data_IF_712499557359
#
_entry.id   IF_712499557359
#
_cell.length_a   1.000
_cell.length_b   1.000
_cell.length_c   1.000
_cell.angle_alpha   90.00
_cell.angle_beta   90.00
_cell.angle_gamma   90.00
#
_symmetry.space_group_name_H-M   'P 1'
#
loop_
_entity.id
_entity.type
_entity.pdbx_description
1 polymer ?
#
# COMPACT_ATOMS: atom_id res chain seq x y z
N UNK A 1 4.48 -35.92 23.81
CA UNK A 1 3.91 -34.42 24.53
C UNK A 1 3.48 -33.52 24.14
N UNK A 2 2.57 -32.88 24.14
CA UNK A 2 1.72 -31.92 23.72
C UNK A 2 2.50 -30.35 24.14
N UNK A 3 2.67 -29.80 23.02
CA UNK A 3 2.99 -27.99 23.07
C UNK A 3 2.30 -27.31 24.00
N UNK A 4 2.31 -27.23 24.79
CA UNK A 4 0.95 -26.12 25.65
C UNK A 4 1.20 -25.25 24.46
N UNK A 5 0.17 -24.80 24.24
CA UNK A 5 0.03 -22.85 23.09
C UNK A 5 -0.34 -22.59 24.52
N UNK A 6 0.97 -21.33 25.10
CA UNK A 6 0.54 -20.51 25.60
C UNK A 6 -0.61 -19.32 25.48
N UNK A 7 -1.55 -19.36 25.78
CA UNK A 7 -2.65 -18.16 25.60
C UNK A 7 -2.24 -17.10 24.86
N UNK A 8 -2.89 -16.17 23.77
CA UNK A 8 -2.32 -14.64 23.35
C UNK A 8 -2.44 -14.19 24.95
N UNK A 9 -1.36 -13.14 25.05
CA UNK A 9 -1.60 -12.06 25.89
C UNK A 9 -2.63 -10.99 25.41
N UNK A 10 -3.27 -10.77 26.82
CA UNK A 10 -4.65 -9.95 26.46
C UNK A 10 -4.41 -8.86 26.05
N UNK A 11 -2.80 -8.14 25.21
CA UNK A 11 -2.75 -6.78 25.11
C UNK A 11 -2.50 -7.72 23.37
N UNK A 12 -1.89 -8.35 22.92
CA UNK A 12 -2.47 -8.79 21.59
C UNK A 12 -3.65 -9.09 20.75
N UNK A 13 -4.92 -9.32 21.93
CA UNK A 13 -6.11 -9.26 21.14
C UNK A 13 -6.77 -7.71 21.40
N UNK A 14 -6.36 -6.75 22.07
CA UNK A 14 -6.46 -5.15 22.15
C UNK A 14 -5.91 -5.17 21.06
N UNK A 15 -4.98 -5.18 20.41
CA UNK A 15 -4.03 -4.74 19.22
C UNK A 15 -5.14 -4.73 18.05
N UNK A 16 -5.30 -6.24 18.12
CA UNK A 16 -6.19 -6.96 16.84
C UNK A 16 -7.30 -5.96 17.11
N UNK A 17 -8.12 -6.15 17.86
CA UNK A 17 -9.51 -5.03 18.30
C UNK A 17 -9.60 -3.69 17.42
N UNK A 18 -8.32 -2.87 18.10
CA UNK A 18 -7.79 -1.84 17.49
C UNK A 18 -7.60 -1.75 15.93
N UNK A 19 -6.86 -2.35 15.53
CA UNK A 19 -6.45 -2.68 14.12
C UNK A 19 -7.98 -3.05 13.16
N UNK A 20 -8.79 -3.82 13.68
CA UNK A 20 -9.99 -4.16 12.78
C UNK A 20 -10.68 -2.23 13.00
N UNK A 21 -10.80 -1.98 13.69
CA UNK A 21 -11.53 -0.31 14.00
C UNK A 21 -11.09 0.36 12.97
N UNK A 22 -9.82 0.88 12.90
CA UNK A 22 -9.27 1.63 11.45
C UNK A 22 -9.32 0.97 10.46
N UNK A 23 -9.09 -0.40 10.09
CA UNK A 23 -9.67 -0.64 9.30
C UNK A 23 -11.38 -0.49 9.01
N UNK A 24 -12.07 -0.80 9.30
CA UNK A 24 -13.65 -0.51 9.36
C UNK A 24 -13.88 0.89 9.23
N UNK A 25 -13.28 2.10 9.31
CA UNK A 25 -13.28 3.13 9.51
C UNK A 25 -12.68 3.60 7.83
N UNK A 26 -11.44 2.96 7.07
CA UNK A 26 -10.90 3.40 5.68
C UNK A 26 -11.52 2.95 5.22
N UNK A 27 -12.18 1.41 5.23
CA UNK A 27 -13.36 1.10 4.33
C UNK A 27 -14.14 1.65 4.04
N UNK A 28 -14.40 1.97 5.59
CA UNK A 28 -16.19 3.07 5.00
C UNK A 28 -16.23 4.13 4.26
N UNK A 29 -14.63 4.61 4.07
CA UNK A 29 -13.99 5.65 3.25
C UNK A 29 -14.56 5.57 2.01
N UNK A 30 -13.25 4.20 2.06
CA UNK A 30 -13.27 3.74 0.36
C UNK A 30 -14.45 3.58 0.01
N UNK A 31 -15.46 3.29 0.59
CA UNK A 31 -16.78 2.61 0.28
C UNK A 31 -17.70 3.91 -0.34
N UNK A 32 -17.94 4.95 0.45
CA UNK A 32 -18.39 5.84 0.09
C UNK A 32 -18.00 6.71 -1.11
N UNK A 33 -15.93 6.98 -1.70
CA UNK A 33 -15.17 7.13 -2.72
C UNK A 33 -16.49 6.35 -4.00
N UNK A 34 -16.01 4.69 -3.57
CA UNK A 34 -16.82 4.19 -4.49
C UNK A 34 -18.23 4.29 -4.82
N UNK A 35 -19.34 5.03 -4.03
CA UNK A 35 -20.14 5.32 -4.41
C UNK A 35 -20.67 6.65 -5.21
N UNK A 36 -19.48 7.70 -4.54
CA UNK A 36 -19.57 8.86 -5.11
C UNK A 36 -19.22 8.50 -6.70
N UNK A 37 -18.19 8.03 -7.18
CA UNK A 37 -17.95 7.41 -8.23
C UNK A 37 -18.79 7.34 -9.29
N UNK A 38 -19.51 6.00 -8.44
CA UNK A 38 -21.06 5.53 -9.29
C UNK A 38 -21.74 5.91 -9.50
N UNK A 39 -22.30 7.06 -8.62
CA UNK A 39 -23.50 8.20 -8.96
C UNK A 39 -23.02 8.75 -10.15
N UNK A 40 -21.78 9.56 -10.48
CA UNK A 40 -21.24 10.08 -11.82
C UNK A 40 -20.64 9.43 -12.87
N UNK A 41 -20.87 8.02 -13.11
CA UNK A 41 -20.96 6.93 -14.23
C UNK A 41 -22.24 6.12 -14.15
N UNK A 42 -22.36 5.64 -15.54
CA UNK A 42 -22.71 4.96 -16.09
C UNK A 42 -22.79 3.32 -15.72
N UNK A 43 -21.66 3.33 -14.35
CA UNK A 43 -21.79 1.94 -13.95
C UNK A 43 -21.55 0.49 -15.00
N UNK A 44 -20.92 -0.33 -14.83
CA UNK A 44 -20.06 -0.78 -13.05
C UNK A 44 -18.52 -0.02 -13.25
N UNK A 45 -18.13 0.35 -12.17
CA UNK A 45 -17.17 1.58 -11.90
C UNK A 45 -15.86 0.50 -12.15
N UNK A 46 -14.88 0.81 -13.25
CA UNK A 46 -13.74 -0.30 -13.56
C UNK A 46 -12.94 -0.07 -12.26
N UNK A 47 -12.40 -0.54 -11.62
CA UNK A 47 -11.44 -0.47 -10.41
C UNK A 47 -10.41 -1.32 -11.06
N UNK A 48 -9.08 -0.76 -10.86
CA UNK A 48 -7.90 -1.93 -10.70
C UNK A 48 -7.33 -1.55 -9.24
N UNK A 49 -6.52 -2.66 -8.42
CA UNK A 49 -6.69 -2.91 -6.81
C UNK A 49 -4.81 -3.38 -7.52
N UNK A 50 -3.80 -2.20 -7.17
CA UNK A 50 -2.38 -2.90 -7.60
C UNK A 50 -2.14 -3.21 -6.54
N UNK A 51 -1.39 -5.08 -6.50
CA UNK A 51 -0.87 -5.70 -5.67
C UNK A 51 -2.06 -5.92 -4.40
N UNK A 52 -3.13 -5.64 -4.81
CA UNK A 52 -4.44 -6.22 -4.55
C UNK A 52 -4.97 -7.71 -3.47
N UNK A 53 -5.38 -7.88 -2.45
CA UNK A 53 -5.78 -9.37 -2.65
C UNK A 53 -7.05 -9.45 -2.17
N UNK A 54 -8.04 -10.59 -2.71
CA UNK A 54 -9.64 -10.59 -2.64
C UNK A 54 -9.65 -10.62 -1.03
N UNK A 55 -9.05 -10.82 0.30
CA UNK A 55 -9.48 -10.95 1.09
C UNK A 55 -9.63 -9.51 1.88
N UNK A 56 -8.67 -8.22 1.35
CA UNK A 56 -9.21 -7.32 1.46
C UNK A 56 -10.38 -6.99 1.23
N UNK A 57 -10.73 -6.95 0.16
CA UNK A 57 -12.48 -6.80 -0.62
C UNK A 57 -13.22 -7.70 0.82
N UNK A 58 -13.09 -8.29 1.11
CA UNK A 58 -14.24 -9.57 1.74
C UNK A 58 -14.63 -8.15 3.11
N UNK A 59 -13.80 -6.86 3.17
CA UNK A 59 -13.76 -6.60 4.30
C UNK A 59 -14.79 -4.96 4.12
N UNK A 60 -14.20 -4.52 2.76
CA UNK A 60 -15.22 -3.38 1.55
C UNK A 60 -16.43 -3.93 1.85
N UNK A 61 -17.45 -2.99 2.23
CA UNK A 61 -19.19 -2.67 2.02
C UNK A 61 -19.24 -3.59 0.89
N UNK A 62 -20.38 -4.63 0.80
CA UNK A 62 -20.68 -5.40 -0.35
C UNK A 62 -21.74 -4.84 -1.08
N UNK A 63 -22.43 -3.82 -1.17
CA UNK A 63 -23.37 -3.13 -1.36
C UNK A 63 -22.51 -2.12 -2.50
N UNK A 64 -20.88 -1.72 -2.16
CA UNK A 64 -20.51 -0.29 -2.49
C UNK A 64 -19.51 -1.59 -3.72
N UNK A 65 -18.84 -2.54 -3.32
CA UNK A 65 -18.28 -3.70 -4.19
C UNK A 65 -19.08 -4.13 -4.89
N UNK A 66 -20.29 -4.07 -4.75
CA UNK A 66 -21.06 -5.01 -6.24
C UNK A 66 -21.11 -3.93 -7.18
N UNK A 67 -20.48 -2.27 -7.06
CA UNK A 67 -20.36 -1.11 -7.96
C UNK A 67 -19.19 -1.12 -8.98
N UNK A 68 -18.43 -2.55 -8.67
CA UNK A 68 -17.27 -2.73 -9.25
C UNK A 68 -17.05 -3.60 -10.53
N UNK A 69 -16.41 -2.96 -11.30
CA UNK A 69 -15.48 -4.54 -12.29
C UNK A 69 -14.48 -4.03 -11.98
N UNK A 70 -13.96 -5.40 -10.97
CA UNK A 70 -12.94 -5.05 -10.17
C UNK A 70 -11.69 -6.10 -10.93
N UNK A 71 -10.32 -5.34 -11.28
CA UNK A 71 -9.58 -6.68 -11.84
C UNK A 71 -8.53 -6.47 -10.40
N UNK A 72 -7.96 -7.29 -9.87
CA UNK A 72 -6.57 -7.14 -9.06
C UNK A 72 -5.18 -7.71 -10.02
N UNK A 73 -4.60 -6.49 -10.08
CA UNK A 73 -2.79 -6.51 -10.47
C UNK A 73 -2.10 -7.18 -9.89
N UNK A 74 -1.38 -8.56 -9.81
CA UNK A 74 -0.54 -8.88 -8.90
C UNK A 74 0.98 -9.13 -9.67
N UNK A 75 2.13 -9.44 -9.21
CA UNK A 75 3.30 -10.81 -9.47
C UNK A 75 2.83 -12.23 -10.07
N UNK A 76 3.24 -12.46 -10.83
CA UNK A 76 2.79 -14.14 -11.46
C UNK A 76 2.93 -15.18 -9.70
N UNK A 77 2.68 -16.08 -9.65
CA UNK A 77 2.36 -16.69 -8.12
C UNK A 77 2.02 -16.13 -7.25
N UNK A 78 1.59 -14.52 -6.77
CA UNK A 78 0.87 -14.38 -5.62
C UNK A 78 -0.30 -14.81 -5.37
N UNK A 79 -0.78 -15.34 -6.35
CA UNK A 79 -2.37 -15.90 -6.33
C UNK A 79 -2.83 -17.40 -5.74
N UNK A 80 -1.06 -17.77 -5.49
CA UNK A 80 -1.34 -19.36 -4.54
C UNK A 80 -0.94 -18.66 -3.05
N UNK A 81 -1.03 -17.37 -2.47
CA UNK A 81 -1.04 -16.46 -1.51
C UNK A 81 -2.09 -17.49 -0.39
N UNK A 82 -1.61 -17.54 1.06
CA UNK A 82 -3.00 -17.66 1.39
C UNK A 82 -3.75 -16.27 1.88
N UNK A 83 -3.77 -15.29 1.15
CA UNK A 83 -5.00 -13.87 1.21
C UNK A 83 -5.62 -14.06 -0.12
N UNK A 84 -5.51 -15.37 -1.29
CA UNK A 84 -6.08 -15.18 -1.61
C UNK A 84 -6.87 -16.71 -1.75
N UNK A 85 -6.42 -17.64 -1.42
CA UNK A 85 -6.93 -19.24 -0.52
C UNK A 85 -8.07 -18.89 0.47
N UNK A 86 -8.47 -18.09 1.80
CA UNK A 86 -8.69 -17.41 2.92
C UNK A 86 -9.88 -16.55 2.36
N UNK A 87 -10.14 -16.19 0.84
CA UNK A 87 -11.05 -14.98 0.70
C UNK A 87 -12.23 -15.58 0.44
N UNK A 88 -13.57 -15.06 0.97
CA UNK A 88 -14.70 -15.35 0.13
C UNK A 88 -15.14 -15.10 -0.98
N UNK A 89 -14.42 -13.79 -1.33
CA UNK A 89 -14.87 -12.69 -2.53
C UNK A 89 -14.50 -13.50 -3.54
N UNK A 90 -14.79 -13.59 -4.71
CA UNK A 90 -14.67 -14.13 -5.82
C UNK A 90 -15.14 -13.56 -7.33
N UNK A 91 -15.47 -12.41 -6.95
CA UNK A 91 -16.18 -11.43 -8.36
C UNK A 91 -14.70 -10.50 -8.50
N UNK A 92 -13.80 -10.82 -9.35
CA UNK A 92 -12.76 -10.02 -9.44
C UNK A 92 -12.01 -10.95 -11.06
N UNK A 93 -11.69 -9.98 -11.62
CA UNK A 93 -10.46 -10.46 -12.75
C UNK A 93 -9.06 -10.67 -11.78
N UNK A 94 -8.40 -11.48 -12.20
CA UNK A 94 -7.10 -11.47 -12.04
C UNK A 94 -5.76 -11.21 -13.27
N UNK A 95 -5.02 -10.04 -13.24
CA UNK A 95 -4.16 -9.84 -13.94
C UNK A 95 -2.85 -10.43 -13.76
N UNK A 96 -1.78 -10.58 -13.97
CA UNK A 96 -0.14 -10.51 -13.98
C UNK A 96 0.68 -9.50 -14.39
N UNK A 97 1.07 -8.41 -13.53
CA UNK A 97 1.70 -7.44 -13.97
C UNK A 97 2.51 -6.85 -12.51
N UNK A 98 3.63 -5.75 -12.71
CA UNK A 98 4.29 -4.95 -12.30
C UNK A 98 3.67 -3.53 -11.88
N UNK A 99 3.70 -3.32 -10.40
CA UNK A 99 2.99 -2.06 -10.41
C UNK A 99 3.81 -0.94 -11.01
N UNK A 100 5.10 -0.86 -10.91
CA UNK A 100 6.08 -0.23 -11.81
C UNK A 100 6.22 -0.01 -13.32
N UNK A 101 5.51 -0.72 -13.79
CA UNK A 101 5.59 -1.30 -15.51
C UNK A 101 4.04 -1.08 -15.53
N UNK A 102 3.16 -0.11 -15.94
CA UNK A 102 1.71 -0.47 -16.03
C UNK A 102 1.49 0.16 -17.77
N UNK A 103 2.61 -0.04 -18.45
CA UNK A 103 2.72 0.96 -19.98
C UNK A 103 1.88 0.50 -20.71
N UNK A 104 1.51 -1.24 -20.61
CA UNK A 104 0.22 -1.49 -21.62
C UNK A 104 -1.15 -1.08 -20.73
N UNK A 105 -1.14 -0.54 -19.59
CA UNK A 105 -2.39 0.25 -19.59
C UNK A 105 -2.54 1.51 -20.20
N UNK A 106 -3.79 2.42 -21.15
CA UNK A 106 -3.34 3.45 -21.13
C UNK A 106 -4.01 4.40 -20.23
N UNK A 107 -3.40 6.11 -20.59
CA UNK A 107 -3.75 7.13 -19.84
C UNK A 107 -4.86 6.59 -19.25
N UNK A 108 -5.42 7.21 -17.63
CA UNK A 108 -7.12 7.00 -17.54
C UNK A 108 -7.14 6.03 -17.88
N UNK A 109 -7.02 5.04 -18.18
CA UNK A 109 -7.67 3.60 -18.38
C UNK A 109 -9.10 3.00 -17.68
N UNK A 110 -8.45 3.49 -15.91
CA UNK A 110 -9.57 2.76 -14.68
C UNK A 110 -10.39 3.94 -14.40
N UNK A 111 -11.71 4.08 -14.35
CA UNK A 111 -12.02 5.00 -13.38
C UNK A 111 -11.69 5.16 -11.47
N UNK A 112 -11.25 3.83 -11.02
CA UNK A 112 -10.74 4.41 -9.41
C UNK A 112 -8.97 2.96 -9.79
N UNK A 113 -8.22 3.55 -9.59
CA UNK A 113 -7.12 2.90 -8.73
C UNK A 113 -6.91 2.71 -7.37
N UNK A 114 -7.27 1.57 -6.33
CA UNK A 114 -6.30 1.46 -5.65
C UNK A 114 -5.28 0.55 -4.92
N UNK A 115 -4.58 1.09 -4.07
CA UNK A 115 -3.17 0.26 -3.88
C UNK A 115 -3.36 0.01 -2.13
N UNK A 116 -3.09 -0.88 -1.42
CA UNK A 116 -3.12 -0.59 0.00
C UNK A 116 -2.25 -1.91 0.34
N UNK A 117 -1.36 -1.08 1.20
CA UNK A 117 -0.11 -1.59 1.91
C UNK A 117 0.65 -2.22 0.63
N UNK A 118 1.08 -1.47 -0.52
CA UNK A 118 1.75 -2.03 -1.34
C UNK A 118 3.22 -1.15 -1.76
N UNK A 119 3.02 0.09 -1.88
CA UNK A 119 4.35 1.02 -2.24
C UNK A 119 5.16 1.22 -1.71
N UNK A 120 5.21 0.56 0.18
CA UNK A 120 6.06 0.23 0.48
C UNK A 120 6.99 -1.32 0.26
N UNK A 121 6.88 -1.89 -0.67
CA UNK A 121 7.37 -2.87 -0.98
C UNK A 121 7.83 -3.26 -2.24
N UNK A 122 7.90 -1.91 -3.16
CA UNK A 122 8.07 -1.65 -4.55
C UNK A 122 9.35 -1.85 -4.44
N UNK A 123 10.01 -1.53 -3.63
CA UNK A 123 11.78 -1.53 -3.78
C UNK A 123 12.37 -0.02 -3.49
N UNK A 124 13.18 0.23 -4.39
CA UNK A 124 13.76 1.39 -4.65
C UNK A 124 13.03 2.68 -4.12
N UNK A 125 13.50 3.95 -3.30
CA UNK A 125 12.54 5.17 -3.67
C UNK A 125 12.68 5.61 -5.08
N UNK A 126 13.23 5.09 -6.42
CA UNK A 126 13.26 5.65 -7.58
C UNK A 126 11.77 4.47 -8.43
N UNK A 127 11.82 3.03 -7.85
CA UNK A 127 10.81 2.19 -8.01
C UNK A 127 9.61 2.25 -7.94
N UNK A 128 9.72 2.79 -6.07
CA UNK A 128 8.30 3.32 -5.38
C UNK A 128 7.91 4.66 -6.12
N UNK A 129 8.19 5.53 -6.47
CA UNK A 129 8.14 6.98 -7.18
C UNK A 129 7.77 6.13 -8.15
N UNK A 130 8.17 5.06 -9.64
CA UNK A 130 7.65 4.88 -10.79
C UNK A 130 6.21 3.71 -10.72
N UNK A 131 6.55 3.35 -9.65
CA UNK A 131 5.06 2.54 -9.38
C UNK A 131 3.88 3.47 -9.16
N UNK A 132 4.12 4.88 -7.96
CA UNK A 132 3.15 5.80 -7.93
C UNK A 132 2.61 6.54 -9.00
N UNK A 133 3.80 6.50 -9.75
CA UNK A 133 3.58 7.34 -11.04
C UNK A 133 2.07 6.89 -12.50
N UNK A 134 2.93 5.48 -12.44
CA UNK A 134 2.16 4.88 -12.99
C UNK A 134 0.50 4.44 -12.66
N UNK A 135 0.12 4.18 -11.40
CA UNK A 135 -0.83 4.35 -10.65
C UNK A 135 -1.68 5.67 -11.07
N UNK A 136 -1.21 6.82 -11.07
CA UNK A 136 -1.55 8.05 -10.94
C UNK A 136 -1.62 8.43 -12.22
N UNK A 137 -0.89 7.92 -13.36
CA UNK A 137 -1.70 7.92 -15.24
C UNK A 137 -2.49 6.72 -15.28
N UNK A 138 -2.94 5.58 -14.63
CA UNK A 138 -4.15 5.06 -15.17
C UNK A 138 -5.12 5.38 -14.62
N UNK A 139 -5.05 5.84 -13.42
CA UNK A 139 -6.28 6.30 -12.35
C UNK A 139 -6.92 7.50 -12.97
N UNK A 140 -8.56 7.45 -12.66
CA UNK A 140 -9.14 9.38 -12.97
C UNK A 140 -9.11 9.46 -11.33
N UNK A 141 -9.44 8.38 -10.62
CA UNK A 141 -9.32 8.38 -9.52
C UNK A 141 -8.50 7.61 -8.72
N UNK A 142 -7.98 8.05 -7.58
CA UNK A 142 -7.48 7.30 -7.15
C UNK A 142 -7.27 6.82 -5.61
N UNK A 143 -7.22 5.91 -4.37
CA UNK A 143 -7.27 5.76 -3.28
C UNK A 143 -5.76 4.98 -2.90
N UNK A 144 -4.97 5.18 -2.49
CA UNK A 144 -3.83 4.27 -1.82
C UNK A 144 -3.02 4.77 -0.34
N UNK A 145 -3.11 3.86 0.24
CA UNK A 145 -2.63 3.79 1.55
C UNK A 145 -1.42 2.98 1.94
N UNK A 146 -0.67 3.61 3.07
CA UNK A 146 0.68 3.57 3.11
C UNK A 146 0.56 3.01 4.54
N UNK A 147 1.44 2.22 5.70
CA UNK A 147 1.90 2.68 6.63
C UNK A 147 3.01 3.83 7.13
N UNK A 148 2.72 4.10 8.00
CA UNK A 148 3.34 5.35 8.54
C UNK A 148 5.02 5.18 9.15
N UNK A 149 6.23 5.42 8.29
CA UNK A 149 7.13 5.44 9.10
C UNK A 149 7.03 5.78 10.52
N UNK A 150 6.89 7.05 10.96
CA UNK A 150 6.60 8.06 12.16
C UNK A 150 5.49 6.47 12.96
N UNK A 151 4.86 5.73 12.69
CA UNK A 151 4.18 4.82 13.48
C UNK A 151 5.08 3.77 14.56
N UNK A 152 5.27 3.99 16.13
CA UNK A 152 6.10 2.86 16.90
C UNK A 152 5.87 1.93 16.28
N UNK A 153 4.58 1.33 15.72
CA UNK A 153 4.49 0.43 15.83
C UNK A 153 4.71 -0.34 14.24
N UNK A 154 5.07 -1.34 13.94
CA UNK A 154 6.10 -2.18 12.44
C UNK A 154 4.81 -3.05 12.30
N UNK A 155 4.07 -3.03 11.54
CA UNK A 155 2.89 -4.17 11.09
C UNK A 155 3.33 -5.62 10.64
N UNK A 156 4.60 -5.07 10.16
CA UNK A 156 5.21 -6.57 9.25
C UNK A 156 5.69 -7.56 10.30
N UNK A 157 6.81 -6.90 11.10
CA UNK A 157 7.49 -7.69 11.77
C UNK A 157 6.55 -7.82 13.41
N UNK A 158 5.18 -6.66 13.73
CA UNK A 158 4.49 -7.08 14.71
C UNK A 158 5.23 -6.78 15.65
N UNK A 159 6.39 -5.09 15.67
CA UNK A 159 7.29 -4.97 16.80
C UNK A 159 7.07 -3.58 16.87
N UNK A 160 7.50 -3.24 18.24
CA UNK A 160 7.56 -1.84 18.32
C UNK A 160 8.69 -1.20 17.73
N UNK A 161 8.98 0.04 17.57
CA UNK A 161 10.10 0.74 17.06
C UNK A 161 11.13 0.23 16.01
N UNK A 162 10.93 -1.09 15.67
CA UNK A 162 12.31 -1.83 14.92
C UNK A 162 12.60 -1.07 13.49
N UNK A 163 11.18 -0.46 13.18
CA UNK A 163 11.84 0.14 11.74
C UNK A 163 13.00 1.53 12.35
N UNK A 164 12.84 2.05 12.90
CA UNK A 164 13.84 3.23 13.32
C UNK A 164 15.10 2.82 13.46
N UNK A 165 15.41 1.39 13.77
CA UNK A 165 16.90 0.82 13.80
C UNK A 165 17.56 0.38 12.79
N UNK A 166 18.82 0.93 12.39
CA UNK A 166 19.74 0.28 11.08
C UNK A 166 19.34 -0.95 10.79
N UNK A 167 19.57 -1.07 9.16
CA UNK A 167 19.09 -2.44 8.70
C UNK A 167 19.53 -3.50 9.52
N UNK A 168 21.28 -3.79 9.98
CA UNK A 168 21.41 -5.23 9.75
C UNK A 168 21.01 -5.09 11.37
N UNK A 169 20.71 -4.10 12.83
CA UNK A 169 19.96 -4.47 13.84
C UNK A 169 18.44 -5.01 14.00
N UNK A 170 18.28 -3.94 12.46
CA UNK A 170 16.16 -4.47 12.50
C UNK A 170 16.32 -5.87 12.08
N UNK A 171 17.17 -6.58 11.02
CA UNK A 171 17.12 -7.98 10.56
C UNK A 171 17.54 -8.93 11.78
N UNK A 172 18.19 -8.76 12.43
CA UNK A 172 18.72 -9.37 13.79
C UNK A 172 17.37 -9.75 14.77
N UNK A 173 17.24 -8.59 15.21
CA UNK A 173 15.79 -8.71 15.84
C UNK A 173 14.96 -9.09 15.23
N UNK A 174 14.65 -8.70 14.47
CA UNK A 174 13.03 -9.27 13.83
C UNK A 174 13.28 -11.05 13.47
N UNK A 175 14.52 -11.24 12.71
CA UNK A 175 14.65 -12.74 13.39
C UNK A 175 14.64 -13.69 14.08
N UNK A 176 14.65 -12.79 15.47
CA UNK A 176 14.80 -13.24 17.27
C UNK A 176 13.38 -13.13 17.32
N UNK A 177 12.86 -12.21 17.44
CA UNK A 177 11.26 -11.49 17.89
C UNK A 177 10.52 -11.71 17.54
N UNK A 178 10.33 -11.29 15.84
CA UNK A 178 9.10 -11.13 15.55
C UNK A 178 8.18 -12.45 15.47
N UNK A 179 6.81 -12.42 15.45
CA UNK A 179 5.85 -13.31 15.49
C UNK A 179 5.25 -13.68 13.86
N UNK A 180 5.77 -12.75 13.27
CA UNK A 180 4.67 -12.69 12.05
C UNK A 180 5.46 -12.98 11.35
N UNK A 181 6.98 -13.18 11.24
CA UNK A 181 8.26 -13.26 9.95
C UNK A 181 8.15 -15.21 9.93
N UNK A 182 7.89 -15.38 8.68
CA UNK A 182 7.96 -17.02 8.27
C UNK A 182 9.27 -18.02 8.17
N UNK A 183 10.46 -16.87 8.06
CA UNK A 183 11.34 -18.13 8.04
C UNK A 183 12.52 -18.27 9.13
N UNK A 184 13.18 -19.20 8.73
CA UNK A 184 14.69 -19.38 10.12
C UNK A 184 14.88 -18.45 10.76
N UNK A 185 14.78 -18.87 12.16
CA UNK A 185 15.94 -17.54 12.94
C UNK A 185 17.08 -17.52 12.62
N UNK A 186 17.91 -18.26 11.96
CA UNK A 186 19.02 -18.75 11.58
C UNK A 186 19.69 -17.88 10.40
N UNK A 187 18.37 -17.85 10.02
CA UNK A 187 18.73 -17.53 8.09
C UNK A 187 18.89 -16.00 7.81
N UNK A 188 20.04 -15.81 8.09
CA UNK A 188 20.62 -14.47 7.98
C UNK A 188 20.10 -13.54 6.64
N UNK A 189 20.29 -14.23 5.89
CA UNK A 189 20.22 -13.78 4.42
C UNK A 189 18.69 -13.51 4.23
N UNK A 190 17.81 -14.13 4.65
CA UNK A 190 16.19 -14.15 4.48
C UNK A 190 15.41 -13.33 5.33
N UNK A 191 16.51 -13.06 6.44
CA UNK A 191 16.28 -11.51 7.26
C UNK A 191 16.57 -10.12 7.29
N UNK A 192 17.72 -10.56 6.15
CA UNK A 192 18.28 -9.14 5.29
C UNK A 192 17.51 -8.67 4.44
N UNK A 193 17.08 -9.56 3.45
CA UNK A 193 15.93 -9.29 2.52
C UNK A 193 14.44 -9.02 2.82
N UNK A 194 14.03 -9.37 3.69
CA UNK A 194 12.96 -8.93 4.62
C UNK A 194 12.59 -7.31 4.78
N UNK A 195 14.13 -7.19 5.60
CA UNK A 195 14.85 -6.19 5.87
C UNK A 195 15.22 -4.60 5.32
N UNK A 196 14.93 -5.70 4.01
CA UNK A 196 15.59 -4.70 3.03
C UNK A 196 14.58 -3.91 2.38
N UNK A 197 13.34 -4.98 2.15
CA UNK A 197 12.14 -5.13 1.18
C UNK A 197 10.99 -4.29 1.56
N UNK A 198 10.89 -3.64 2.89
CA UNK A 198 10.04 -2.56 3.55
C UNK A 198 10.79 -1.59 3.86
N UNK A 199 9.68 -0.53 2.81
CA UNK A 199 10.48 0.95 3.51
C UNK A 199 8.90 1.60 3.53
N UNK A 200 9.06 1.79 5.05
CA UNK A 200 7.37 2.66 5.46
C UNK A 200 8.53 4.03 5.56
N UNK A 201 7.42 5.14 4.90
CA UNK A 201 7.34 5.97 3.87
C UNK A 201 7.13 7.28 5.33
N UNK A 202 7.79 8.24 5.49
CA UNK A 202 7.78 9.88 6.03
C UNK A 202 6.09 10.27 5.30
N UNK A 203 5.86 11.43 6.14
CA UNK A 203 4.70 12.36 6.07
C UNK A 203 5.17 13.26 4.33
N UNK A 204 6.40 13.37 4.32
CA UNK A 204 7.01 14.33 3.51
C UNK A 204 7.44 13.26 1.96
N UNK A 205 7.47 12.30 2.05
CA UNK A 205 8.18 11.09 0.70
C UNK A 205 6.39 11.04 0.48
N UNK A 206 5.72 10.45 0.84
CA UNK A 206 4.38 10.61 0.34
C UNK A 206 4.03 11.88 -0.20
N UNK A 207 3.79 13.15 0.00
CA UNK A 207 3.62 14.40 -0.61
C UNK A 207 4.86 14.37 -1.39
N UNK A 208 5.81 14.20 -1.79
CA UNK A 208 6.98 14.08 -3.02
C UNK A 208 6.28 13.17 -4.07
N UNK A 209 5.79 11.59 -3.40
CA UNK A 209 5.06 10.75 -4.34
C UNK A 209 4.03 11.72 -5.22
N UNK A 210 3.30 12.06 -4.34
CA UNK A 210 1.98 12.59 -4.65
C UNK A 210 1.68 14.05 -4.71
N UNK A 211 2.02 14.49 -5.47
CA UNK A 211 2.20 16.25 -5.27
C UNK A 211 0.84 16.97 -5.73
N UNK A 212 0.00 18.00 -4.73
CA UNK A 212 -1.28 17.95 -4.95
C UNK A 212 -2.10 17.10 -4.89
N UNK A 213 -1.87 16.44 -4.66
CA UNK A 213 -2.85 14.90 -4.07
C UNK A 213 -3.65 15.31 -2.49
N UNK A 214 -4.92 14.95 -2.35
CA UNK A 214 -5.03 15.00 -0.91
C UNK A 214 -4.63 14.05 -0.28
N UNK A 215 -3.59 14.40 0.84
CA UNK A 215 -3.18 13.38 2.15
C UNK A 215 -4.25 13.48 3.03
N UNK A 216 -4.34 12.13 3.76
CA UNK A 216 -5.05 12.09 5.27
C UNK A 216 -4.49 11.22 5.72
N UNK A 217 -4.26 11.55 7.25
CA UNK A 217 -3.49 10.91 8.61
C UNK A 217 -4.28 9.83 9.16
N UNK A 218 -4.03 8.71 8.83
CA UNK A 218 -4.94 8.12 10.09
C UNK A 218 -3.72 8.27 11.16
N UNK A 219 -4.83 8.37 12.74
CA UNK A 219 -4.15 8.55 13.92
C UNK A 219 -4.61 7.35 14.85
N UNK A 220 -3.62 7.00 15.67
CA UNK A 220 -3.32 5.74 16.78
C UNK A 220 -3.33 6.83 17.98
N UNK A 221 -4.22 7.40 18.65
CA UNK A 221 -3.93 8.74 19.05
C UNK A 221 -3.18 9.58 19.01
N UNK A 222 -1.97 9.97 19.30
CA UNK A 222 -1.08 11.14 18.87
C UNK A 222 -0.22 10.76 17.42
N UNK A 223 -0.12 9.72 17.25
CA UNK A 223 0.54 9.02 16.40
C UNK A 223 0.39 8.72 15.25
N UNK A 224 0.86 9.03 14.15
CA UNK A 224 0.58 8.85 12.49
C UNK A 224 0.97 7.36 12.28
N UNK A 225 -0.61 6.78 12.38
CA UNK A 225 -0.44 4.74 11.90
C UNK A 225 -0.78 4.62 10.39
N UNK A 226 -1.01 5.37 9.42
CA UNK A 226 -0.86 5.46 7.86
C UNK A 226 -1.41 6.42 7.48
N UNK A 227 -1.22 6.63 5.95
CA UNK A 227 -1.22 7.51 5.22
C UNK A 227 -2.38 7.18 3.99
N UNK A 228 -3.68 8.26 3.55
CA UNK A 228 -4.14 7.76 2.38
C UNK A 228 -4.07 9.13 1.50
N UNK A 229 -3.76 8.65 0.10
CA UNK A 229 -3.68 9.49 -0.32
C UNK A 229 -5.18 9.32 -1.17
N UNK A 230 -5.46 10.73 -1.62
CA UNK A 230 -6.61 10.42 -2.91
C UNK A 230 -6.78 11.62 -3.69
N UNK A 231 -6.49 10.91 -5.08
CA UNK A 231 -6.59 12.23 -5.95
C UNK A 231 -8.26 11.91 -7.46
N UNK A 232 -8.62 12.86 -7.61
CA UNK A 232 -9.97 13.35 -9.02
C UNK A 232 -8.99 13.78 -9.96
N UNK A 233 -10.20 13.58 -10.60
CA UNK A 233 -9.82 14.51 -12.28
C UNK A 233 -9.64 16.29 -11.68
N UNK A 234 -10.75 16.15 -11.18
CA UNK A 234 -10.09 18.06 -9.96
C UNK A 234 -9.47 18.08 -9.59
N UNK A 235 -8.16 17.41 -9.36
CA UNK A 235 -7.21 17.62 -8.43
C UNK A 235 -6.10 17.80 -9.61
N UNK A 236 -6.39 17.46 -10.71
CA UNK A 236 -4.92 17.44 -11.67
C UNK A 236 -5.08 18.62 -11.95
N UNK A 237 -4.98 19.54 -12.02
CA UNK A 237 -4.35 20.51 -12.60
C UNK A 237 -3.05 21.22 -12.77
N UNK A 238 -1.73 20.10 -12.17
CA UNK A 238 -0.47 20.21 -11.72
C UNK A 238 0.36 19.24 -11.88
N UNK A 239 0.05 18.15 -12.82
CA UNK A 239 1.14 17.11 -13.30
C UNK A 239 2.20 18.06 -13.75
N UNK A 240 2.45 19.33 -13.66
CA UNK A 240 3.49 20.04 -14.36
C UNK A 240 5.14 18.87 -13.94
N UNK A 241 6.07 18.34 -15.50
CA UNK A 241 7.33 17.84 -15.38
C UNK A 241 8.09 18.79 -14.46
N UNK A 242 8.93 18.15 -13.69
CA UNK A 242 9.77 19.22 -13.15
C UNK A 242 10.75 19.75 -14.38
N UNK A 243 10.86 21.14 -13.83
CA UNK A 243 11.25 22.25 -15.64
C UNK A 243 12.58 21.20 -15.37
N UNK A 244 13.17 21.06 -16.74
CA UNK A 244 14.58 20.45 -16.84
C UNK A 244 15.56 21.69 -16.87
N UNK A 245 16.11 22.08 -15.76
CA UNK A 245 17.45 23.01 -15.94
C UNK A 245 18.29 22.81 -16.67
N UNK A 246 18.06 23.05 -18.12
CA UNK A 246 19.02 23.72 -18.58
C UNK A 246 20.50 24.41 -18.66
N UNK A 247 21.17 24.15 -17.67
CA UNK A 247 22.57 24.41 -17.31
C UNK A 247 23.24 24.13 -18.67
N UNK A 248 23.38 25.15 -19.40
CA UNK A 248 24.15 25.40 -20.61
C UNK A 248 25.06 26.28 -19.52
N UNK A 249 26.14 25.66 -19.35
CA UNK A 249 27.18 26.58 -18.75
C UNK A 249 28.19 26.84 -20.05
N UNK A 250 28.20 27.73 -20.80
CA UNK A 250 28.94 28.19 -21.72
C UNK A 250 30.59 28.27 -21.35
N UNK A 251 31.04 27.31 -21.22
CA UNK A 251 33.22 27.77 -21.40
C UNK A 251 33.66 27.93 -22.45
N UNK A 252 33.69 29.09 -23.11
CA UNK A 252 34.24 29.29 -23.97
C UNK A 252 35.26 30.80 -23.10
N UNK A 253 36.77 30.35 -23.65
CA UNK A 253 37.65 31.66 -23.57
C UNK A 253 38.24 32.12 -22.02
N UNK A 254 39.45 31.39 -21.42
CA UNK A 254 40.73 31.80 -21.85
C UNK A 254 42.14 30.93 -21.14
#
# INVERSE_FOLDING_TARGET
>A
MRADTAAPFPFWVAARRFGDSFRRRRNARLAALIREIAASAAAPVRCLDVGGSPIFWDTVDPAARSLLDLTLLNLPGEEESARFRRSRFHEYRLEHGDARDLGHLPDHSYDLVVSNSVIEHLGSWSEIRRGCREMRRVGHFGWVQTPAFACFWEPHAQLPFVHWLATPVRAGLVARLSPGVGFDRRDVDAARTWADDINLLTRSEVRALFPGDRLQVERFVLWPKSYIVTWSPEDGGACRAPAQRTGAADLTDH
#
